data_IF_486854772168
#
_entry.id   IF_486854772168
#
_cell.length_a   1.000
_cell.length_b   1.000
_cell.length_c   1.000
_cell.angle_alpha   90.00
_cell.angle_beta   90.00
_cell.angle_gamma   90.00
#
_symmetry.space_group_name_H-M   'P 1'
#
loop_
_entity.id
_entity.type
_entity.pdbx_description
1 polymer ?
#
# COMPACT_ATOMS: atom_id res chain seq x y z
N UNK A 1 3.46 6.85 3.37
CA UNK A 1 4.13 6.27 4.35
C UNK A 1 3.13 6.42 6.01
N UNK A 2 2.43 5.61 5.47
CA UNK A 2 1.58 5.79 6.92
C UNK A 2 0.22 4.01 6.74
N UNK A 3 -0.17 3.77 5.74
CA UNK A 3 -1.19 2.80 5.28
C UNK A 3 -0.74 1.34 5.69
N UNK A 4 0.78 1.48 5.83
CA UNK A 4 1.71 0.43 5.83
C UNK A 4 1.37 0.19 7.70
N UNK A 5 1.30 1.01 8.51
CA UNK A 5 1.05 0.99 10.07
C UNK A 5 -0.10 0.99 10.49
N UNK A 6 -1.48 0.72 9.58
CA UNK A 6 -2.58 0.99 10.02
C UNK A 6 -3.51 -0.48 10.23
N UNK A 7 -3.34 -0.66 11.44
CA UNK A 7 -4.33 -1.93 11.70
C UNK A 7 -5.87 -2.09 10.81
N UNK A 8 -6.86 -1.07 11.19
CA UNK A 8 -7.91 -1.26 10.31
C UNK A 8 -7.72 0.39 9.09
N UNK A 9 -6.59 -0.65 8.35
CA UNK A 9 -6.68 0.48 6.47
C UNK A 9 -7.64 0.36 6.14
N UNK A 10 -8.47 -1.02 6.36
CA UNK A 10 -9.92 -0.70 5.44
C UNK A 10 -10.75 0.21 5.79
N UNK A 11 -11.36 -0.26 7.22
CA UNK A 11 -12.34 1.23 7.83
C UNK A 11 -11.62 2.41 7.26
N UNK A 12 -10.23 2.56 7.37
CA UNK A 12 -10.22 4.36 7.36
C UNK A 12 -10.16 4.24 5.65
N UNK A 13 -10.31 3.86 4.77
CA UNK A 13 -9.63 3.90 3.21
C UNK A 13 -11.68 4.05 3.31
N UNK A 14 -12.56 3.14 3.93
CA UNK A 14 -13.88 3.16 3.69
C UNK A 14 -14.34 4.67 4.05
N UNK A 15 -13.83 5.26 5.30
CA UNK A 15 -14.45 6.67 5.49
C UNK A 15 -13.83 7.92 4.79
N UNK A 16 -12.79 7.69 4.30
CA UNK A 16 -11.96 8.83 3.66
C UNK A 16 -13.17 9.36 2.17
N UNK A 17 -13.69 8.26 1.92
CA UNK A 17 -14.82 8.40 0.97
C UNK A 17 -15.88 9.86 1.57
N UNK A 18 -16.17 10.04 2.67
CA UNK A 18 -17.29 10.78 2.98
C UNK A 18 -16.72 12.46 3.12
N UNK A 19 -15.08 12.36 2.59
CA UNK A 19 -14.48 13.57 2.76
C UNK A 19 -13.51 14.34 1.85
N UNK A 20 -13.09 12.78 0.72
CA UNK A 20 -12.07 13.52 -0.36
C UNK A 20 -12.50 12.52 -1.66
N UNK A 21 -12.55 13.41 -2.79
CA UNK A 21 -12.84 13.35 -3.79
C UNK A 21 -11.61 11.90 -4.90
N UNK A 22 -10.96 12.39 -4.18
CA UNK A 22 -9.20 12.12 -4.71
C UNK A 22 -8.12 11.47 -3.40
N UNK A 23 -7.36 10.34 -3.71
CA UNK A 23 -6.59 10.08 -2.38
C UNK A 23 -5.20 9.96 -3.25
N UNK A 24 -4.18 10.47 -2.52
CA UNK A 24 -2.86 10.30 -3.09
C UNK A 24 -1.71 9.24 -1.81
N UNK A 25 -1.48 8.22 -2.23
CA UNK A 25 -0.66 7.36 -1.45
C UNK A 25 0.48 6.71 -1.96
N UNK A 26 1.56 6.94 -1.02
CA UNK A 26 2.79 6.31 -0.91
C UNK A 26 3.15 5.10 -0.62
N UNK A 27 3.82 3.87 -0.16
CA UNK A 27 4.01 3.05 0.43
C UNK A 27 5.46 2.22 -0.40
N UNK A 28 5.71 1.92 0.70
CA UNK A 28 6.93 0.77 0.04
C UNK A 28 7.03 -0.05 -0.79
N UNK A 29 7.70 -0.51 -1.71
CA UNK A 29 7.58 -1.75 -2.68
C UNK A 29 8.16 -2.87 -2.61
N UNK A 30 7.47 -3.69 -2.00
CA UNK A 30 8.26 -4.62 -1.29
C UNK A 30 8.72 -5.68 -2.41
N UNK A 31 8.12 -5.27 -3.65
CA UNK A 31 9.23 -6.48 -4.60
C UNK A 31 10.54 -5.11 -5.04
N UNK A 32 10.58 -3.94 -4.81
CA UNK A 32 11.82 -3.38 -5.43
C UNK A 32 12.98 -3.40 -4.65
N UNK A 33 12.74 -3.72 -2.79
CA UNK A 33 13.66 -4.27 -1.82
C UNK A 33 14.43 -5.75 -2.20
N UNK A 34 15.64 -5.56 -2.95
CA UNK A 34 16.60 -7.11 -2.52
C UNK A 34 16.62 -7.70 -1.69
N UNK A 35 16.49 -6.94 -0.36
CA UNK A 35 16.27 -8.01 0.89
C UNK A 35 14.99 -8.78 0.94
N UNK A 36 14.51 -8.13 0.86
CA UNK A 36 12.88 -8.36 0.58
C UNK A 36 13.02 -9.98 0.40
N UNK A 37 13.63 -9.97 -1.31
CA UNK A 37 13.94 -11.58 -1.57
C UNK A 37 14.28 -12.46 -1.01
N UNK A 38 15.34 -12.15 -0.15
CA UNK A 38 16.29 -12.71 0.43
C UNK A 38 15.66 -13.27 1.92
N UNK A 39 14.13 -12.47 2.57
CA UNK A 39 13.59 -13.04 3.55
C UNK A 39 12.81 -13.71 3.20
N UNK A 40 12.26 -13.47 2.32
CA UNK A 40 11.15 -14.44 1.56
C UNK A 40 11.75 -15.75 1.42
N UNK A 41 12.91 -15.74 0.90
CA UNK A 41 13.48 -17.12 0.85
C UNK A 41 14.16 -17.74 2.42
N UNK A 42 14.66 -17.30 3.02
CA UNK A 42 15.17 -17.69 4.29
C UNK A 42 14.41 -17.36 5.48
N UNK A 43 12.71 -17.42 5.37
CA UNK A 43 11.66 -17.45 6.57
C UNK A 43 11.49 -16.54 7.45
N UNK A 44 12.07 -15.33 7.03
CA UNK A 44 12.35 -14.26 7.74
C UNK A 44 10.98 -13.30 7.70
N UNK A 45 10.51 -12.76 8.77
CA UNK A 45 10.00 -11.59 8.94
C UNK A 45 10.29 -10.36 7.94
N UNK A 46 8.88 -10.22 7.53
CA UNK A 46 8.85 -9.71 5.99
C UNK A 46 9.13 -8.14 6.25
N UNK A 47 8.85 -7.72 7.48
CA UNK A 47 8.51 -6.17 7.51
C UNK A 47 10.29 -5.12 7.64
N UNK A 48 9.41 -4.24 6.89
CA UNK A 48 11.01 -3.30 6.52
C UNK A 48 11.26 -2.04 7.35
N UNK A 49 10.40 -2.06 8.73
CA UNK A 49 10.42 -1.53 9.86
C UNK A 49 9.34 -2.34 10.99
N UNK A 50 9.98 -2.39 12.20
CA UNK A 50 9.38 -2.77 13.18
C UNK A 50 8.06 -2.82 13.84
N UNK A 51 7.33 -1.92 12.88
CA UNK A 51 5.61 -2.04 13.29
C UNK A 51 4.74 -1.69 11.57
N UNK A 52 5.53 -1.89 10.93
CA UNK A 52 4.58 -2.13 9.70
C UNK A 52 3.61 -3.45 10.11
N UNK A 53 2.24 -3.31 9.98
CA UNK A 53 1.46 -4.00 9.81
C UNK A 53 1.10 -5.06 8.61
N UNK A 54 0.80 -3.88 7.11
CA UNK A 54 0.74 -4.96 6.05
C UNK A 54 2.03 -3.92 4.95
N UNK A 55 3.11 -5.07 4.35
CA UNK A 55 4.02 -4.64 3.27
C UNK A 55 2.74 -4.61 2.00
N UNK A 56 3.29 -4.03 0.72
CA UNK A 56 2.48 -3.80 -0.01
C UNK A 56 2.89 -4.33 -1.83
N UNK A 57 2.41 -4.74 -2.47
CA UNK A 57 2.95 -4.34 -3.41
C UNK A 57 1.87 -4.02 -5.02
N UNK A 58 2.10 -3.61 -6.09
CA UNK A 58 0.84 -2.86 -6.32
C UNK A 58 -0.45 -3.38 -6.80
N UNK A 59 -0.66 -4.99 -6.94
CA UNK A 59 -1.67 -5.86 -7.02
C UNK A 59 -2.19 -5.90 -5.55
N UNK A 60 -1.41 -5.49 -4.75
CA UNK A 60 -2.06 -5.71 -3.36
C UNK A 60 -2.89 -4.20 -2.64
N UNK A 61 -2.43 -3.40 -3.45
CA UNK A 61 -2.93 -2.16 -3.10
C UNK A 61 -4.01 -1.74 -3.95
N UNK A 62 -3.73 -2.52 -5.56
CA UNK A 62 -5.25 -2.40 -6.01
C UNK A 62 -6.40 -3.22 -5.62
N UNK A 63 -6.31 -3.92 -4.94
CA UNK A 63 -7.16 -5.21 -4.53
C UNK A 63 -7.87 -4.41 -3.60
N UNK A 64 -7.05 -3.65 -2.03
CA UNK A 64 -7.48 -2.88 -0.94
C UNK A 64 -8.01 -1.84 -1.53
N UNK A 65 -7.73 -1.02 -2.72
CA UNK A 65 -8.45 0.45 -3.31
C UNK A 65 -9.63 -0.35 -3.56
N UNK A 66 -10.03 -0.95 -4.62
CA UNK A 66 -11.07 -1.28 -5.51
C UNK A 66 -12.15 -2.02 -4.31
N UNK A 67 -12.35 -2.61 -3.67
CA UNK A 67 -12.70 -3.26 -2.52
C UNK A 67 -13.34 -2.31 -1.65
N UNK A 68 -12.70 -1.45 -1.54
CA UNK A 68 -12.85 -0.25 -0.49
C UNK A 68 -13.54 1.34 -1.22
N UNK A 69 -13.94 0.51 -2.57
CA UNK A 69 -14.58 2.00 -3.39
C UNK A 69 -13.52 2.86 -4.06
N UNK A 70 -12.66 2.63 -4.39
CA UNK A 70 -12.08 3.71 -5.01
C UNK A 70 -10.88 3.06 -6.13
N UNK A 71 -10.76 3.54 -7.25
CA UNK A 71 -9.91 3.22 -8.21
C UNK A 71 -9.06 3.98 -8.44
N UNK A 72 -7.68 3.36 -8.18
CA UNK A 72 -6.51 3.86 -9.13
C UNK A 72 -6.59 4.31 -10.64
N UNK A 73 -6.47 5.14 -11.46
CA UNK A 73 -6.12 5.52 -12.15
C UNK A 73 -4.38 6.28 -12.43
N UNK A 74 -3.72 6.64 -11.69
CA UNK A 74 -2.46 6.70 -11.71
C UNK A 74 -1.30 6.00 -10.88
N UNK A 75 -0.35 5.35 -10.95
CA UNK A 75 0.55 5.27 -10.02
C UNK A 75 2.11 5.28 -10.91
N UNK A 76 2.91 5.32 -10.25
CA UNK A 76 4.22 5.36 -10.27
C UNK A 76 5.34 4.66 -9.41
N UNK A 77 6.45 3.99 -9.88
CA UNK A 77 7.39 3.15 -8.86
C UNK A 77 8.58 4.25 -9.29
N UNK A 78 8.88 4.82 -8.10
CA UNK A 78 10.73 5.28 -7.67
C UNK A 78 10.75 4.91 -6.33
N UNK A 79 12.27 4.93 -6.46
CA UNK A 79 12.64 4.99 -5.22
C UNK A 79 12.90 4.02 -4.53
N UNK A 80 11.81 2.40 -4.46
CA UNK A 80 11.81 1.86 -3.46
C UNK A 80 10.51 1.96 -3.09
N UNK A 81 9.51 3.12 -4.00
CA UNK A 81 7.98 3.09 -3.01
C UNK A 81 7.34 2.92 -3.96
N UNK A 82 5.91 2.67 -4.18
CA UNK A 82 4.77 3.05 -5.41
C UNK A 82 3.75 3.88 -4.55
N UNK A 83 3.83 5.36 -5.37
CA UNK A 83 2.82 6.10 -5.15
C UNK A 83 1.49 5.82 -5.84
N UNK A 84 0.37 5.90 -5.44
CA UNK A 84 -0.84 5.41 -6.87
C UNK A 84 -1.54 7.13 -6.39
N UNK A 85 -2.69 7.43 -7.21
CA UNK A 85 -3.69 8.58 -7.49
C UNK A 85 -4.97 7.54 -8.21
N UNK A 86 -5.79 7.41 -6.65
CA UNK A 86 -7.35 7.10 -6.75
C UNK A 86 -7.70 7.79 -6.44
N UNK A 87 -9.34 7.77 -6.96
CA UNK A 87 -10.93 8.56 -7.44
C UNK A 87 -12.13 7.48 -7.03
N UNK A 88 -12.45 8.13 -6.22
CA UNK A 88 -13.94 7.61 -5.75
C UNK A 88 -14.67 7.16 -6.48
N UNK A 89 -15.12 5.34 -6.88
CA UNK A 89 -15.50 4.75 -7.55
C UNK A 89 -17.17 4.74 -7.76
#
# INVERSE_FOLDING_TARGET
HVIEHIDDADGILGSLREIADVLIVEVPDLEQDPLNWVRVRNECPFFTDGDHIQEYTLSILRSKFSRNGWNIFEYRRHGGAIAVIARQS
#
